data_IF_662708518601
#
_entry.id   IF_662708518601
#
_cell.length_a   1.000
_cell.length_b   1.000
_cell.length_c   1.000
_cell.angle_alpha   90.00
_cell.angle_beta   90.00
_cell.angle_gamma   90.00
#
_symmetry.space_group_name_H-M   'P 1'
#
loop_
_entity.id
_entity.type
_entity.pdbx_description
1 polymer ?
#
# COMPACT_ATOMS: atom_id res chain seq x y z
N UNK A 1 5.13 7.21 5.51
CA UNK A 1 5.37 8.86 4.92
C UNK A 1 3.90 8.41 4.99
N UNK A 2 2.70 10.07 5.31
CA UNK A 2 1.93 10.47 5.11
C UNK A 2 2.21 11.80 4.19
N UNK A 3 1.66 11.36 2.72
CA UNK A 3 1.68 13.18 2.14
C UNK A 3 0.52 13.65 2.33
N UNK A 4 0.03 14.71 2.79
CA UNK A 4 -1.53 15.91 2.81
C UNK A 4 -2.34 15.21 1.85
N UNK A 5 -3.60 14.43 2.15
CA UNK A 5 -4.64 14.51 1.64
C UNK A 5 -4.45 12.98 0.84
N UNK A 6 -3.46 12.08 0.85
CA UNK A 6 -3.05 10.95 0.43
C UNK A 6 -3.16 10.27 1.17
N UNK A 7 -3.13 8.77 1.22
CA UNK A 7 -3.06 7.62 2.70
C UNK A 7 -2.26 6.40 1.88
N UNK A 8 -0.81 7.22 2.09
CA UNK A 8 -0.16 6.41 1.98
C UNK A 8 0.39 5.86 3.08
N UNK A 9 0.58 4.62 3.39
CA UNK A 9 1.09 4.21 4.91
C UNK A 9 2.84 3.85 4.90
N UNK A 10 2.72 2.93 4.13
CA UNK A 10 4.16 3.00 3.73
C UNK A 10 4.89 2.60 2.47
N UNK A 11 5.92 4.12 1.93
CA UNK A 11 6.90 3.44 0.90
C UNK A 11 8.00 2.44 1.44
N UNK A 12 8.33 1.80 0.74
CA UNK A 12 10.04 1.21 0.74
C UNK A 12 10.47 0.21 -0.30
N UNK A 13 11.49 0.54 -0.46
CA UNK A 13 12.44 -0.84 -1.49
C UNK A 13 12.43 -2.57 -1.39
N UNK A 14 11.70 -2.74 -2.43
CA UNK A 14 12.31 -4.61 -2.45
C UNK A 14 12.87 -4.81 -3.59
N UNK A 15 13.96 -4.95 -3.57
CA UNK A 15 14.56 -5.31 -4.56
C UNK A 15 14.31 -4.46 -5.64
N UNK A 16 14.86 -3.60 -6.12
CA UNK A 16 14.71 -2.15 -6.94
C UNK A 16 13.07 -2.21 -7.31
N UNK A 17 12.25 -2.52 -6.44
CA UNK A 17 11.10 -2.24 -6.75
C UNK A 17 10.30 -1.09 -5.66
N UNK A 18 10.26 0.49 -6.15
CA UNK A 18 9.47 1.16 -4.92
C UNK A 18 7.76 0.58 -4.32
N UNK A 19 7.89 0.22 -3.75
CA UNK A 19 6.73 -0.40 -2.85
C UNK A 19 5.61 0.65 -2.49
N UNK A 20 4.64 0.98 -2.77
CA UNK A 20 3.40 1.77 -1.93
C UNK A 20 2.71 1.12 -1.36
N UNK A 21 2.49 0.87 -0.07
CA UNK A 21 1.93 -0.20 1.34
C UNK A 21 0.49 0.55 1.67
N UNK A 22 -0.33 -0.08 1.50
CA UNK A 22 -1.52 0.43 2.25
C UNK A 22 -1.79 -0.99 3.55
N UNK A 23 -1.87 -0.43 4.66
CA UNK A 23 -2.17 -1.40 5.95
C UNK A 23 -4.04 -1.29 6.07
N UNK A 24 -4.18 -2.56 6.34
CA UNK A 24 -5.58 -2.61 6.55
C UNK A 24 -5.69 -3.60 8.29
N UNK A 25 -6.08 -3.38 9.32
CA UNK A 25 -6.03 -3.81 10.67
C UNK A 25 -7.29 -4.33 10.47
N UNK A 26 -7.65 -5.49 10.73
CA UNK A 26 -9.00 -5.82 11.48
C UNK A 26 -8.64 -6.84 12.75
N UNK A 27 -10.09 -6.89 13.55
CA UNK A 27 -9.46 -7.29 14.73
C UNK A 27 -10.11 -8.59 15.10
N UNK A 28 -10.81 -9.56 13.81
CA UNK A 28 -10.59 -10.85 14.09
C UNK A 28 -10.43 -11.19 12.14
N UNK A 29 -10.80 -12.62 12.24
CA UNK A 29 -10.80 -13.25 10.66
C UNK A 29 -12.26 -13.01 10.26
N UNK A 30 -12.30 -11.72 10.05
CA UNK A 30 -14.00 -11.32 9.25
C UNK A 30 -14.18 -11.84 7.88
N UNK A 31 -15.53 -12.04 7.12
CA UNK A 31 -15.64 -12.76 5.72
C UNK A 31 -15.06 -11.62 4.80
N UNK A 32 -14.75 -10.69 4.89
CA UNK A 32 -13.84 -9.76 4.13
C UNK A 32 -12.41 -9.49 4.00
N UNK A 33 -12.27 -9.82 2.19
CA UNK A 33 -11.19 -9.84 2.47
C UNK A 33 -10.02 -8.23 2.55
N UNK A 34 -9.24 -8.06 2.95
CA UNK A 34 -8.83 -6.94 3.48
C UNK A 34 -8.51 -5.94 1.70
N UNK A 35 -8.46 -6.74 0.81
CA UNK A 35 -8.24 -6.10 -0.88
C UNK A 35 -10.19 -5.30 -0.94
N UNK A 36 -10.92 -6.07 -0.49
CA UNK A 36 -12.23 -5.47 -0.91
C UNK A 36 -12.39 -4.84 -0.60
N UNK A 37 -11.88 -3.83 0.79
CA UNK A 37 -12.15 -2.74 1.56
C UNK A 37 -11.80 -1.66 0.56
N UNK A 38 -10.75 -1.40 -0.26
CA UNK A 38 -10.32 -1.23 -1.31
C UNK A 38 -11.37 -0.64 -2.31
N UNK A 39 -11.51 0.57 -2.29
CA UNK A 39 -12.44 1.19 -3.54
C UNK A 39 -11.77 2.01 -4.76
N UNK A 40 -12.69 1.85 -5.66
CA UNK A 40 -11.70 2.28 -7.23
C UNK A 40 -11.30 4.19 -6.78
N UNK A 41 -12.53 5.24 -5.82
CA UNK A 41 -11.73 6.46 -5.26
C UNK A 41 -10.77 6.13 -4.09
N UNK A 42 -10.30 4.82 -3.78
CA UNK A 42 -9.15 5.32 -2.99
C UNK A 42 -8.02 4.92 -3.74
N UNK A 43 -8.29 3.89 -4.69
CA UNK A 43 -7.36 3.55 -5.39
C UNK A 43 -6.73 4.84 -6.12
N UNK A 44 -7.41 5.68 -6.76
CA UNK A 44 -7.11 6.68 -7.34
C UNK A 44 -6.30 7.62 -6.61
N UNK A 45 -6.64 7.95 -5.43
CA UNK A 45 -5.84 9.02 -4.06
C UNK A 45 -4.73 8.39 -3.93
N UNK A 46 -4.55 6.73 -3.74
CA UNK A 46 -3.31 6.20 -3.51
C UNK A 46 -2.17 6.50 -4.36
N UNK A 47 -2.74 6.34 -6.17
CA UNK A 47 -2.37 6.77 -7.25
C UNK A 47 -1.71 7.95 -7.36
N UNK A 48 -2.38 9.08 -6.76
CA UNK A 48 -2.11 10.25 -7.05
C UNK A 48 -1.20 10.79 -5.65
N UNK A 49 -1.25 10.16 -4.62
CA UNK A 49 -0.01 9.80 -3.54
C UNK A 49 1.05 9.85 -4.06
N UNK A 50 1.52 8.66 -4.78
CA UNK A 50 2.40 8.01 -5.36
C UNK A 50 3.10 8.50 -6.41
N UNK A 51 2.30 9.38 -6.87
CA UNK A 51 2.68 10.38 -8.01
C UNK A 51 3.14 11.55 -7.72
N UNK A 52 3.04 11.52 -6.37
CA UNK A 52 3.30 13.30 -5.31
C UNK A 52 4.71 12.86 -4.85
N UNK A 53 4.66 10.97 -4.46
CA UNK A 53 5.96 11.11 -3.88
C UNK A 53 7.00 10.78 -4.65
N UNK A 54 6.76 10.50 -6.05
CA UNK A 54 7.89 9.99 -7.27
C UNK A 54 8.01 11.36 -7.68
N UNK A 55 7.32 12.73 -7.49
CA UNK A 55 7.57 14.02 -8.12
C UNK A 55 8.92 14.61 -7.09
N UNK A 56 8.43 14.23 -5.69
CA UNK A 56 8.86 15.07 -4.72
C UNK A 56 10.21 14.24 -4.08
N UNK A 57 10.28 12.96 -3.91
CA UNK A 57 11.52 11.55 -3.77
C UNK A 57 11.84 11.27 -4.48
N UNK A 58 11.04 10.51 -5.33
CA UNK A 58 11.78 10.11 -6.60
C UNK A 58 13.28 10.14 -7.03
N UNK A 59 13.64 10.88 -7.15
CA UNK A 59 15.04 10.89 -7.17
C UNK A 59 15.80 10.43 -5.89
N UNK A 60 15.61 10.27 -4.39
CA UNK A 60 16.19 9.68 -3.70
C UNK A 60 16.62 8.08 -3.11
N UNK A 61 15.91 7.76 -4.30
CA UNK A 61 15.92 5.91 -4.42
C UNK A 61 16.29 5.70 -6.01
N UNK A 62 17.41 4.33 -5.53
CA UNK A 62 17.48 3.56 -6.54
C UNK A 62 15.99 2.78 -6.83
N UNK A 63 15.39 3.08 -7.78
CA UNK A 63 14.54 2.29 -8.51
C UNK A 63 14.03 2.23 -9.72
N UNK A 64 13.62 0.91 -10.26
CA UNK A 64 13.41 0.37 -11.75
C UNK A 64 11.80 0.42 -12.22
N UNK A 65 11.15 -0.07 -10.71
CA UNK A 65 9.60 -0.17 -10.93
C UNK A 65 9.02 0.13 -10.06
N UNK A 66 7.70 0.40 -10.01
CA UNK A 66 6.75 0.95 -8.53
C UNK A 66 5.81 -0.17 -8.52
N UNK A 67 5.32 -0.35 -7.28
CA UNK A 67 3.63 -1.24 -7.31
C UNK A 67 3.09 -1.00 -5.87
N UNK A 68 1.99 -0.91 -5.91
CA UNK A 68 0.74 -1.05 -4.89
C UNK A 68 0.69 -2.53 -4.11
N UNK A 69 0.79 -2.08 -2.80
CA UNK A 69 0.89 -3.55 -1.69
C UNK A 69 -0.22 -3.23 -0.90
N UNK A 70 -0.83 -4.18 -0.55
CA UNK A 70 -1.72 -4.50 0.67
C UNK A 70 -1.33 -5.32 1.80
N UNK A 71 -0.87 -4.72 3.17
CA UNK A 71 -0.70 -5.66 4.31
C UNK A 71 -2.02 -5.55 4.86
N UNK A 72 -2.51 -7.09 5.18
CA UNK A 72 -3.46 -6.83 6.15
C UNK A 72 -3.05 -7.63 7.14
N UNK A 73 -3.41 -7.11 8.51
CA UNK A 73 -3.42 -7.54 9.75
C UNK A 73 -4.67 -7.99 10.69
N UNK A 74 -4.75 -9.35 11.06
CA UNK A 74 -5.59 -9.17 11.86
C UNK A 74 -4.90 -10.00 13.33
N UNK A 75 -5.55 -9.76 14.63
CA UNK A 75 -5.52 -9.48 15.81
C UNK A 75 -5.35 -10.73 16.22
N UNK A 76 -7.13 -11.32 16.05
CA UNK A 76 -7.19 -12.20 16.80
C UNK A 76 -8.18 -13.40 15.93
N UNK A 77 -7.91 -14.91 16.39
CA UNK A 77 -7.53 -15.71 17.74
C UNK A 77 -5.70 -15.20 17.47
N UNK A 78 -5.26 -15.18 16.68
CA UNK A 78 -3.68 -14.94 16.91
C UNK A 78 -3.31 -13.67 15.22
N UNK A 79 -2.15 -13.32 16.20
CA UNK A 79 -2.19 -11.81 15.66
C UNK A 79 -1.47 -12.96 13.73
N UNK A 80 -2.19 -12.43 12.46
CA UNK A 80 -1.39 -12.80 11.59
C UNK A 80 -1.18 -11.78 10.65
N UNK A 81 -0.32 -11.95 9.62
CA UNK A 81 -0.31 -10.51 8.57
C UNK A 81 -0.05 -11.51 7.18
N UNK A 82 -0.96 -10.35 6.51
CA UNK A 82 -0.78 -11.27 5.05
C UNK A 82 -0.42 -10.31 4.45
N UNK A 83 0.55 -10.39 4.18
CA UNK A 83 1.21 -9.03 2.54
C UNK A 83 1.01 -9.29 1.35
N UNK A 84 0.04 -9.07 0.52
CA UNK A 84 -0.18 -9.14 -0.98
C UNK A 84 0.84 -8.19 -1.41
N UNK A 85 1.77 -8.19 -2.37
CA UNK A 85 1.89 -7.99 -3.38
C UNK A 85 1.34 -7.60 -4.82
N UNK A 86 1.29 -6.46 -5.25
CA UNK A 86 0.86 -5.92 -6.68
C UNK A 86 -0.68 -6.53 -6.73
N UNK A 87 -0.80 -5.22 -5.29
CA UNK A 87 -2.75 -5.52 -5.10
C UNK A 87 -3.66 -5.07 -6.36
N UNK A 88 -3.21 -4.02 -6.93
CA UNK A 88 -3.83 -3.55 -8.10
C UNK A 88 -2.41 -2.50 -8.55
N UNK A 89 -2.27 -1.88 -10.10
CA UNK A 89 -1.71 -1.96 -10.78
C UNK A 89 -1.54 -0.13 -10.53
N UNK A 90 0.17 -0.24 -10.71
CA UNK A 90 0.76 1.24 -10.20
C UNK A 90 0.36 2.60 -11.43
N UNK A 91 0.61 2.21 -12.41
CA UNK A 91 0.05 2.76 -13.21
C UNK A 91 -1.21 2.67 -14.48
#
# INVERSE_FOLDING_TARGET
>A
LVLEGHELDIVGLDDGCLCFVVVRARKDNGVVDPLETITMPKVRRLRRGAELFLLYHGDNFAWEACRFDVIGITFEPTLELEWRKEAFEAC
#
